data_IF_844336251620
#
_entry.id   IF_844336251620
#
_cell.length_a   1.000
_cell.length_b   1.000
_cell.length_c   1.000
_cell.angle_alpha   90.00
_cell.angle_beta   90.00
_cell.angle_gamma   90.00
#
_symmetry.space_group_name_H-M   'P 1'
#
loop_
_entity.id
_entity.type
_entity.pdbx_description
1 polymer ?
#
# COMPACT_ATOMS: atom_id res chain seq x y z
N UNK A 1 -13.14 -16.24 -20.72
CA UNK A 1 -12.67 -14.80 -19.52
C UNK A 1 -14.03 -14.54 -19.25
N UNK A 2 -13.98 -13.50 -18.26
CA UNK A 2 -13.03 -13.41 -17.36
C UNK A 2 -12.97 -14.49 -15.85
N UNK A 3 -11.76 -14.40 -14.83
CA UNK A 3 -11.44 -14.01 -13.56
C UNK A 3 -10.68 -14.33 -13.15
N UNK A 4 -9.41 -13.53 -13.74
CA UNK A 4 -8.47 -13.50 -12.85
C UNK A 4 -9.21 -13.20 -11.32
N UNK A 5 -9.18 -13.88 -10.19
CA UNK A 5 -9.27 -13.45 -8.43
C UNK A 5 -9.13 -12.31 -8.85
N UNK A 6 -9.42 -11.12 -7.93
CA UNK A 6 -8.96 -10.22 -7.41
C UNK A 6 -7.60 -10.39 -6.36
N UNK A 7 -6.70 -10.57 -6.85
CA UNK A 7 -5.53 -11.24 -6.12
C UNK A 7 -5.49 -9.09 -4.84
N UNK A 8 -5.70 -9.51 -3.46
CA UNK A 8 -5.55 -9.14 -2.89
C UNK A 8 -4.56 -7.98 -3.41
N UNK A 9 -5.07 -6.34 -3.17
CA UNK A 9 -3.52 -5.45 -3.35
C UNK A 9 -2.80 -5.11 -2.19
N UNK A 10 -3.38 -5.47 -1.01
CA UNK A 10 -2.62 -5.24 0.16
C UNK A 10 -3.33 -6.18 0.80
N UNK A 11 -2.63 -6.55 2.31
CA UNK A 11 -3.24 -7.45 2.94
C UNK A 11 -3.10 -6.90 4.33
N UNK A 12 -3.56 -7.43 5.27
CA UNK A 12 -3.31 -7.29 7.03
C UNK A 12 -3.78 -7.97 7.82
N UNK A 13 -2.63 -8.27 8.32
CA UNK A 13 -3.07 -9.60 9.81
C UNK A 13 -3.78 -9.82 10.50
N UNK A 14 -4.61 -8.54 11.14
CA UNK A 14 -5.48 -8.64 11.66
C UNK A 14 -7.27 -8.32 11.29
N UNK A 15 -8.04 -8.48 11.98
CA UNK A 15 -7.86 -9.94 13.20
C UNK A 15 -7.37 -11.26 12.72
N UNK A 16 -6.93 -11.61 13.17
CA UNK A 16 -5.93 -13.56 13.33
C UNK A 16 -7.69 -14.63 13.56
N UNK A 17 -7.68 -15.32 12.95
CA UNK A 17 -6.89 -15.90 11.81
C UNK A 17 -7.31 -15.43 10.21
N UNK A 18 -8.32 -14.86 10.34
CA UNK A 18 -8.59 -14.68 8.80
C UNK A 18 -7.67 -13.22 8.18
N UNK A 19 -7.32 -12.32 8.91
CA UNK A 19 -7.19 -11.21 8.26
C UNK A 19 -7.67 -9.94 7.57
N UNK A 20 -7.39 -9.34 6.94
CA UNK A 20 -7.81 -8.55 6.57
C UNK A 20 -7.54 -8.32 4.57
N UNK A 21 -8.01 -8.46 3.93
CA UNK A 21 -7.27 -8.54 2.34
C UNK A 21 -8.29 -6.91 1.73
N UNK A 22 -7.51 -6.46 1.31
CA UNK A 22 -7.78 -5.18 0.55
C UNK A 22 -8.01 -5.61 -1.14
N UNK A 23 -8.82 -4.61 -1.31
CA UNK A 23 -9.67 -5.03 -2.94
C UNK A 23 -8.93 -3.63 -3.68
N UNK A 24 -9.55 -3.80 -5.21
CA UNK A 24 -9.47 -1.76 -5.43
C UNK A 24 -10.98 -1.34 -5.10
N UNK A 25 -11.98 -1.84 -4.54
CA UNK A 25 -13.08 -1.20 -3.73
C UNK A 25 -13.05 -0.70 -2.71
N UNK A 26 -11.89 -1.03 -2.33
CA UNK A 26 -11.50 -0.67 -1.21
C UNK A 26 -10.54 0.83 -1.32
N UNK A 27 -9.76 0.33 -2.16
CA UNK A 27 -8.18 1.20 -2.07
C UNK A 27 -8.90 2.24 -3.09
N UNK A 28 -9.91 2.58 -3.73
CA UNK A 28 -10.42 3.73 -4.16
C UNK A 28 -10.75 4.83 -3.47
N UNK A 29 -10.32 4.40 -1.71
CA UNK A 29 -10.83 5.56 -0.66
C UNK A 29 -9.97 5.74 0.15
N UNK A 30 -9.60 7.21 -0.37
CA UNK A 30 -8.55 7.49 0.27
C UNK A 30 -8.19 7.73 1.82
N UNK A 31 -9.30 7.46 2.78
CA UNK A 31 -9.06 7.64 4.14
C UNK A 31 -8.97 6.00 4.39
N UNK A 32 -9.49 4.73 3.44
CA UNK A 32 -8.75 3.75 3.28
C UNK A 32 -7.73 3.51 3.60
N UNK A 33 -7.00 4.24 2.08
CA UNK A 33 -5.34 3.94 2.18
C UNK A 33 -4.72 4.74 3.28
N UNK A 34 -5.16 5.80 3.79
CA UNK A 34 -4.62 6.84 4.91
C UNK A 34 -4.51 5.39 5.87
N UNK A 35 -5.62 4.80 6.55
CA UNK A 35 -5.57 3.85 7.39
C UNK A 35 -4.70 2.41 7.41
N UNK A 36 -4.57 2.23 6.19
CA UNK A 36 -3.51 1.07 5.49
C UNK A 36 -2.42 1.63 5.74
N UNK A 37 -2.19 3.10 5.47
CA UNK A 37 -0.41 3.09 5.90
C UNK A 37 -0.39 3.34 7.34
N UNK A 38 -1.08 3.74 7.73
CA UNK A 38 -0.75 3.45 9.35
C UNK A 38 -0.81 1.76 9.89
N UNK A 39 -1.64 1.27 9.06
CA UNK A 39 -1.18 0.04 9.22
C UNK A 39 0.20 -1.12 9.22
N UNK A 40 0.61 -0.30 8.02
CA UNK A 40 1.93 -0.53 7.31
C UNK A 40 3.42 0.22 8.41
N UNK A 41 3.02 1.22 8.80
CA UNK A 41 4.22 1.89 9.57
C UNK A 41 4.26 0.75 10.52
N UNK A 42 3.30 0.29 11.48
CA UNK A 42 3.52 -0.64 12.54
C UNK A 42 3.81 -1.69 12.16
N UNK A 43 4.02 -2.73 10.98
CA UNK A 43 4.32 -3.62 10.42
C UNK A 43 2.77 -4.16 9.94
N UNK A 44 1.78 -4.14 10.86
CA UNK A 44 0.77 -5.29 10.51
C UNK A 44 0.07 -5.08 9.05
N UNK A 45 0.62 -4.64 8.12
CA UNK A 45 0.23 -4.39 6.61
C UNK A 45 1.02 -4.82 5.80
N UNK A 46 0.38 -5.45 4.84
CA UNK A 46 1.99 -5.37 3.30
C UNK A 46 0.71 -4.78 2.07
N UNK A 47 1.45 -3.80 1.23
CA UNK A 47 0.89 -3.58 0.15
C UNK A 47 1.35 -4.60 -1.01
N UNK A 48 1.23 -4.83 -1.94
CA UNK A 48 1.76 -5.99 -2.48
C UNK A 48 2.49 -4.85 -4.11
N UNK A 49 2.72 -5.94 -4.87
CA UNK A 49 3.11 -4.75 -5.95
C UNK A 49 2.09 -4.17 -7.20
N UNK A 50 1.05 -5.21 -7.15
CA UNK A 50 0.04 -4.37 -8.32
C UNK A 50 -1.36 -3.56 -7.15
N UNK A 51 -0.78 -3.64 -5.79
CA UNK A 51 -1.16 -2.76 -4.92
C UNK A 51 -1.00 -1.50 -5.21
N UNK A 52 0.74 -1.28 -4.77
CA UNK A 52 0.94 0.46 -5.40
C UNK A 52 0.89 0.56 -6.81
N UNK A 53 0.95 0.11 -7.87
CA UNK A 53 0.72 0.58 -9.23
C UNK A 53 -1.23 0.60 -9.23
N UNK A 54 -1.59 0.05 -8.05
CA UNK A 54 -3.37 0.59 -8.37
C UNK A 54 -3.60 2.04 -7.96
N UNK A 55 -2.73 2.39 -6.30
CA UNK A 55 -2.54 3.32 -5.70
C UNK A 55 -2.08 4.62 -6.50
N UNK A 56 -1.10 4.42 -7.33
CA UNK A 56 -0.40 5.39 -7.84
C UNK A 56 -1.00 5.98 -8.96
N UNK A 57 -1.96 4.87 -9.95
CA UNK A 57 -2.92 5.31 -11.33
C UNK A 57 -4.29 6.27 -9.97
N UNK A 58 -4.52 5.57 -9.20
CA UNK A 58 -5.77 6.14 -8.63
C UNK A 58 -5.70 7.28 -8.03
N UNK A 59 -4.62 7.80 -6.68
CA UNK A 59 -4.98 8.82 -6.42
C UNK A 59 -3.64 9.55 -6.96
N UNK A 60 -2.64 9.43 -7.70
CA UNK A 60 -1.05 10.03 -7.71
C UNK A 60 -0.32 10.75 -6.47
N UNK A 61 0.89 10.73 -7.18
CA UNK A 61 1.68 10.60 -6.02
C UNK A 61 1.95 11.79 -5.05
N UNK A 62 1.03 12.51 -5.62
CA UNK A 62 1.26 13.87 -4.42
C UNK A 62 0.33 13.20 -3.78
N UNK A 63 -1.02 13.00 -3.64
CA UNK A 63 -2.04 12.72 -3.06
C UNK A 63 -1.49 11.15 -1.65
N UNK A 64 -0.35 10.58 -2.40
CA UNK A 64 0.08 8.97 -1.76
C UNK A 64 0.62 10.26 -0.52
N UNK A 65 1.74 10.58 -1.18
CA UNK A 65 2.66 11.47 -0.15
C UNK A 65 1.89 11.97 0.92
N UNK A 66 1.08 12.73 0.80
CA UNK A 66 0.18 14.20 1.60
C UNK A 66 -0.25 12.65 2.85
N UNK A 67 -1.19 11.78 2.46
CA UNK A 67 -1.64 10.52 2.97
C UNK A 67 -0.40 9.70 3.93
N UNK A 68 0.38 9.73 3.46
CA UNK A 68 2.22 9.18 4.09
C UNK A 68 2.31 10.14 5.04
N UNK A 69 2.68 11.58 4.82
CA UNK A 69 3.20 12.18 6.17
C UNK A 69 2.01 12.25 7.11
N UNK A 70 1.07 12.41 6.82
CA UNK A 70 -0.01 12.39 8.12
C UNK A 70 0.23 10.99 9.04
N UNK A 71 0.59 9.71 8.11
CA UNK A 71 0.91 8.18 8.53
C UNK A 71 2.25 8.17 9.80
N UNK A 72 3.06 9.01 8.61
CA UNK A 72 4.56 8.78 9.45
C UNK A 72 5.11 7.64 9.06
N UNK A 73 4.58 6.93 7.79
CA UNK A 73 4.84 5.17 7.46
C UNK A 73 6.19 5.71 7.02
N UNK A 74 6.72 6.11 5.69
CA UNK A 74 8.09 6.54 5.44
C UNK A 74 8.87 7.45 6.07
N UNK A 75 9.51 8.27 6.35
CA UNK A 75 10.27 9.08 6.97
C UNK A 75 11.22 9.65 5.74
N UNK A 76 10.42 10.84 4.97
CA UNK A 76 10.75 11.62 3.82
C UNK A 76 10.29 12.84 4.12
N UNK A 77 11.11 13.70 3.34
CA UNK A 77 10.94 14.86 3.81
C UNK A 77 10.01 15.82 2.57
N UNK A 78 10.40 15.18 1.19
CA UNK A 78 9.56 15.32 -0.29
C UNK A 78 9.52 14.37 -1.05
N UNK A 79 8.50 14.51 -2.47
CA UNK A 79 7.89 13.82 -3.18
C UNK A 79 9.13 12.86 -3.66
N UNK A 80 10.23 13.43 -4.43
CA UNK A 80 11.05 12.29 -4.66
C UNK A 80 11.94 11.66 -4.00
N UNK A 81 11.80 11.48 -2.29
CA UNK A 81 12.17 10.72 -1.68
C UNK A 81 11.14 9.92 -0.94
N UNK A 82 9.90 10.14 -1.37
CA UNK A 82 8.98 9.28 -1.34
C UNK A 82 8.94 8.07 -2.46
N UNK A 83 9.05 8.75 -3.55
CA UNK A 83 8.94 8.09 -4.79
C UNK A 83 10.17 6.64 -4.47
N UNK A 84 11.27 7.05 -4.31
CA UNK A 84 12.32 6.56 -3.91
C UNK A 84 12.19 4.98 -2.81
N UNK A 85 11.41 5.57 -1.60
CA UNK A 85 11.13 4.50 -0.51
C UNK A 85 10.02 3.64 -1.39
N UNK A 86 9.00 4.08 -1.93
CA UNK A 86 7.94 3.20 -2.66
C UNK A 86 9.02 2.27 -3.89
N UNK A 87 9.66 2.50 -4.31
CA UNK A 87 10.72 1.74 -5.43
C UNK A 87 11.58 1.05 -4.20
N UNK A 88 12.27 0.98 -3.65
CA UNK A 88 13.06 0.39 -2.25
C UNK A 88 11.69 -0.78 -1.95
N UNK A 89 11.27 -0.14 -1.36
CA UNK A 89 9.92 -1.01 -0.60
C UNK A 89 9.31 -1.84 -1.96
N UNK A 90 8.96 -1.63 -2.75
CA UNK A 90 8.55 -2.58 -3.99
C UNK A 90 9.62 -3.47 -4.29
N UNK A 91 10.63 -3.51 -4.28
CA UNK A 91 11.80 -3.98 -4.93
C UNK A 91 12.23 -5.10 -3.38
N UNK A 92 12.34 -5.00 -2.07
CA UNK A 92 12.32 -5.91 -1.14
C UNK A 92 11.28 -6.68 -0.89
N UNK A 93 9.77 -6.39 -1.34
CA UNK A 93 8.69 -7.26 -1.15
C UNK A 93 8.99 -7.95 -2.52
N UNK A 94 9.27 -7.58 -3.79
CA UNK A 94 9.90 -8.85 -4.75
C UNK A 94 10.88 -9.77 -4.39
N UNK A 95 11.77 -9.54 -3.72
CA UNK A 95 13.20 -10.54 -3.20
C UNK A 95 12.90 -11.39 -1.75
N UNK A 96 11.45 -11.17 -1.37
CA UNK A 96 10.87 -11.80 -0.12
C UNK A 96 10.16 -12.80 -0.50
N UNK A 97 9.68 -12.78 -1.74
CA UNK A 97 8.39 -13.82 -2.40
C UNK A 97 9.66 -14.67 -3.36
N UNK A 98 10.60 -14.71 -3.29
CA UNK A 98 11.75 -15.96 -3.92
C UNK A 98 12.06 -16.52 -3.44
#
# INVERSE_FOLDING_TARGET
MPQHAPSGLAYRIYPEPDGTIYYESDLIHADIVETLFDYCQIGEAIIMEEGWQFLIRQHGIPSLFDMNTKSGWFDCENVEEFVAWIEAYREDISKAGG
#
